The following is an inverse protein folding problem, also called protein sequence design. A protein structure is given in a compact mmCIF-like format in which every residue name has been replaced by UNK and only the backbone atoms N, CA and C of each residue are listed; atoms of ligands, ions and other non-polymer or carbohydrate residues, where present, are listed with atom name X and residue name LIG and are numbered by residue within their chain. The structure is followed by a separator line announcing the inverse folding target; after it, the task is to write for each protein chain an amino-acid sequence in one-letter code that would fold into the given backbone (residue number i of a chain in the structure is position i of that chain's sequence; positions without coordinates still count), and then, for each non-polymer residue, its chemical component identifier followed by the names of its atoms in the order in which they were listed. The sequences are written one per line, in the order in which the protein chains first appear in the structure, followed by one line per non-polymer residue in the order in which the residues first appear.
data_IF_146797005578
#
_entry.id   IF_146797005578
#
_cell.length_a   1.000
_cell.length_b   1.000
_cell.length_c   1.000
_cell.angle_alpha   90.00
_cell.angle_beta   90.00
_cell.angle_gamma   90.00
#
_symmetry.space_group_name_H-M   'P 1'
#
loop_
_entity.id
_entity.type
_entity.pdbx_description
1 polymer ?
#
# COMPACT_ATOMS: atom_id res chain seq x y z
N UNK A 1 -18.25 22.35 43.53
CA UNK A 1 -16.77 22.12 43.35
C UNK A 1 -15.50 22.63 43.98
N UNK A 2 -14.86 22.10 44.06
CA UNK A 2 -13.39 22.21 45.14
C UNK A 2 -12.38 22.01 44.06
N UNK A 3 -11.09 23.05 44.94
CA UNK A 3 -9.35 23.04 44.20
C UNK A 3 -9.40 21.59 44.05
N UNK A 4 -8.49 20.93 43.29
CA UNK A 4 -8.14 19.91 43.13
C UNK A 4 -6.84 19.88 44.20
N UNK A 5 -6.12 19.91 45.49
CA UNK A 5 -5.36 19.73 46.07
C UNK A 5 -6.46 19.84 47.22
N UNK A 6 -7.90 20.15 47.39
CA UNK A 6 -8.84 19.90 48.21
C UNK A 6 -10.13 18.60 48.15
N UNK A 7 -9.39 18.07 46.92
CA UNK A 7 -10.48 16.80 47.08
C UNK A 7 -10.56 15.94 48.16
N UNK A 8 -11.45 15.71 48.90
CA UNK A 8 -11.84 14.82 50.17
C UNK A 8 -11.11 13.31 49.57
N UNK A 9 -10.47 12.83 50.66
CA UNK A 9 -9.93 11.21 49.95
C UNK A 9 -10.80 10.62 49.56
N UNK A 10 -12.02 10.32 49.84
CA UNK A 10 -13.19 9.45 49.63
C UNK A 10 -14.04 10.21 48.20
N UNK A 11 -13.51 11.22 47.70
CA UNK A 11 -14.27 12.00 47.17
C UNK A 11 -13.56 11.39 45.66
N UNK A 12 -14.61 11.58 44.29
CA UNK A 12 -13.92 11.58 43.05
C UNK A 12 -14.22 12.18 42.02
N UNK A 13 -13.79 12.95 41.32
CA UNK A 13 -13.11 14.38 40.16
C UNK A 13 -14.42 13.47 39.45
N UNK A 14 -15.36 13.89 38.84
CA UNK A 14 -16.00 13.43 37.66
C UNK A 14 -16.74 14.39 36.97
N UNK A 15 -16.00 15.60 36.85
CA UNK A 15 -16.14 16.70 35.53
C UNK A 15 -15.08 17.88 36.07
N UNK A 16 -14.73 18.38 35.05
CA UNK A 16 -13.97 19.69 34.88
C UNK A 16 -14.78 21.13 35.71
N UNK A 17 -13.95 21.89 36.52
CA UNK A 17 -14.92 23.16 36.81
C UNK A 17 -14.82 24.56 36.14
N UNK A 18 -15.70 25.13 36.34
CA UNK A 18 -15.78 26.57 35.32
C UNK A 18 -14.52 27.04 34.83
N UNK A 19 -13.42 27.07 35.55
CA UNK A 19 -11.99 27.40 35.31
C UNK A 19 -11.33 27.10 34.47
N UNK A 20 -11.29 25.80 34.58
CA UNK A 20 -10.96 24.85 33.84
C UNK A 20 -11.34 24.85 32.32
N UNK A 21 -12.67 24.93 32.61
CA UNK A 21 -13.54 24.88 31.19
C UNK A 21 -13.36 25.78 30.18
N UNK A 22 -13.08 27.42 30.91
CA UNK A 22 -12.20 28.97 30.52
C UNK A 22 -10.91 28.77 29.86
N UNK A 23 -10.15 28.32 30.48
CA UNK A 23 -9.13 27.61 30.27
C UNK A 23 -8.34 26.91 29.31
N UNK A 24 -9.36 25.87 28.97
CA UNK A 24 -9.27 24.36 27.83
C UNK A 24 -9.91 25.38 26.86
N UNK A 25 -11.14 26.40 26.78
CA UNK A 25 -11.43 27.10 25.58
C UNK A 25 -10.73 28.00 25.04
N UNK A 26 -9.88 28.47 26.04
CA UNK A 26 -9.36 29.59 25.46
C UNK A 26 -7.97 29.44 24.90
N UNK A 27 -7.05 27.93 24.99
CA UNK A 27 -6.09 27.41 24.58
C UNK A 27 -6.47 26.75 23.31
N UNK A 28 -7.68 26.89 23.09
CA UNK A 28 -7.58 25.74 21.75
C UNK A 28 -8.12 27.69 20.71
N UNK A 29 -8.03 28.72 21.57
CA UNK A 29 -8.25 29.61 20.67
C UNK A 29 -6.59 29.54 19.41
N UNK A 30 -7.10 29.82 18.00
CA UNK A 30 -5.84 30.13 16.99
C UNK A 30 -5.21 29.06 16.86
N UNK A 31 -5.73 27.65 17.40
CA UNK A 31 -4.97 26.47 17.04
C UNK A 31 -5.32 26.00 15.79
N UNK A 32 -4.51 25.63 14.46
CA UNK A 32 -4.26 24.85 13.49
C UNK A 32 -4.73 23.64 13.32
N UNK A 33 -4.68 23.16 14.37
CA UNK A 33 -4.88 21.63 14.36
C UNK A 33 -5.13 21.50 15.94
N UNK A 34 -6.72 20.56 16.14
CA UNK A 34 -6.59 20.63 17.34
C UNK A 34 -7.31 18.76 17.14
N UNK A 35 -6.28 17.73 18.19
CA UNK A 35 -6.85 16.40 18.01
C UNK A 35 -7.33 16.27 19.56
N UNK A 36 -8.99 15.67 19.74
CA UNK A 36 -9.45 15.49 21.27
C UNK A 36 -10.04 14.18 21.04
N UNK A 37 -9.38 13.59 22.21
CA UNK A 37 -9.68 12.24 22.59
C UNK A 37 -10.02 11.63 24.06
N UNK A 38 -10.83 11.24 24.66
CA UNK A 38 -11.41 11.39 25.89
C UNK A 38 -12.76 12.49 26.24
N UNK A 39 -13.73 12.42 26.70
CA UNK A 39 -14.01 13.47 27.32
C UNK A 39 -13.89 14.10 28.79
N UNK A 40 -13.88 14.89 29.21
CA UNK A 40 -13.60 15.57 30.11
C UNK A 40 -14.11 15.68 31.61
N UNK A 41 -15.16 14.80 31.23
CA UNK A 41 -16.35 14.21 32.55
C UNK A 41 -16.77 13.30 32.28
N UNK A 42 -18.36 12.64 33.47
CA UNK A 42 -19.36 12.11 32.91
C UNK A 42 -20.31 12.74 32.44
N UNK A 43 -20.48 12.49 30.73
CA UNK A 43 -20.74 13.44 29.99
C UNK A 43 -22.53 12.75 29.62
N UNK A 44 -22.54 11.07 30.24
CA UNK A 44 -23.43 10.34 30.40
C UNK A 44 -24.71 11.54 31.32
N UNK A 45 -23.97 11.88 32.54
CA UNK A 45 -24.79 12.28 33.75
C UNK A 45 -24.28 13.93 33.18
N UNK A 46 -25.76 14.40 33.47
CA UNK A 46 -26.28 15.77 33.31
C UNK A 46 -25.57 16.79 33.70
N UNK A 47 -25.63 16.26 35.53
CA UNK A 47 -24.89 17.40 36.47
C UNK A 47 -23.04 17.10 35.67
N UNK A 48 -22.53 16.02 35.81
CA UNK A 48 -21.06 16.39 34.95
C UNK A 48 -20.81 16.36 33.32
N UNK A 49 -21.65 16.72 33.05
CA UNK A 49 -21.44 16.86 31.37
C UNK A 49 -20.87 18.07 30.81
N UNK A 50 -20.91 19.43 31.63
CA UNK A 50 -20.53 20.41 31.25
C UNK A 50 -19.08 20.89 31.23
N UNK A 51 -17.96 20.08 31.45
CA UNK A 51 -16.49 20.44 31.14
C UNK A 51 -16.71 19.75 29.68
N UNK A 52 -17.34 18.41 29.38
CA UNK A 52 -17.12 17.68 28.02
C UNK A 52 -17.84 19.10 27.12
N UNK A 53 -19.36 19.09 27.35
CA UNK A 53 -19.89 20.42 26.60
C UNK A 53 -19.03 21.26 26.08
N UNK A 54 -18.23 21.99 26.87
CA UNK A 54 -17.50 23.63 26.62
C UNK A 54 -16.49 23.33 25.80
N UNK A 55 -15.71 21.75 26.12
CA UNK A 55 -14.95 21.59 25.25
C UNK A 55 -15.00 21.04 23.92
N UNK A 56 -16.32 20.54 23.68
CA UNK A 56 -16.69 20.44 22.58
C UNK A 56 -17.38 21.29 21.41
N UNK A 57 -17.74 22.40 22.26
CA UNK A 57 -17.95 23.71 21.81
C UNK A 57 -16.94 24.32 21.14
N UNK A 58 -15.89 24.66 22.01
CA UNK A 58 -14.30 25.30 21.79
C UNK A 58 -13.45 24.49 20.49
N UNK A 59 -14.16 22.75 20.44
CA UNK A 59 -13.31 22.47 19.46
C UNK A 59 -14.06 23.06 17.82
N UNK A 60 -15.05 22.88 17.69
CA UNK A 60 -16.20 23.41 17.01
C UNK A 60 -16.14 24.24 16.60
N UNK A 61 -15.94 25.46 16.72
CA UNK A 61 -15.85 26.67 17.22
C UNK A 61 -14.15 27.37 16.47
N UNK A 62 -13.32 26.44 16.92
CA UNK A 62 -11.85 27.39 17.25
C UNK A 62 -11.88 27.20 15.20
N UNK A 63 -11.99 26.70 14.35
CA UNK A 63 -11.42 27.07 13.24
C UNK A 63 -10.49 26.36 12.80
N UNK A 64 -10.19 25.33 13.67
CA UNK A 64 -9.04 24.52 13.72
C UNK A 64 -9.64 23.35 12.64
N UNK A 65 -8.47 22.41 12.28
CA UNK A 65 -8.34 21.09 11.96
C UNK A 65 -8.77 20.13 12.88
N UNK A 66 -10.17 19.95 13.14
CA UNK A 66 -10.63 18.93 14.51
C UNK A 66 -10.87 17.64 13.70
N UNK A 67 -9.52 17.09 15.00
CA UNK A 67 -10.00 15.61 14.79
C UNK A 67 -10.36 14.89 16.31
N UNK A 68 -11.29 14.28 16.56
CA UNK A 68 -12.36 13.57 17.42
C UNK A 68 -11.96 12.42 17.30
N UNK A 69 -11.64 11.29 18.55
CA UNK A 69 -10.93 9.91 18.70
C UNK A 69 -11.79 9.60 20.02
N UNK A 70 -11.71 8.30 19.81
CA UNK A 70 -12.45 7.94 20.85
C UNK A 70 -13.96 7.87 20.78
N UNK A 71 -14.58 6.48 21.12
CA UNK A 71 -16.02 6.50 21.06
C UNK A 71 -16.66 7.05 22.16
N UNK A 72 -16.61 7.27 23.65
CA UNK A 72 -16.96 8.41 24.38
C UNK A 72 -17.20 9.90 23.61
N UNK A 73 -16.04 10.33 23.64
CA UNK A 73 -15.96 11.60 22.25
C UNK A 73 -17.08 11.86 21.26
N UNK A 74 -17.01 10.47 20.60
CA UNK A 74 -17.70 10.72 19.21
C UNK A 74 -19.51 11.04 19.56
N UNK A 75 -19.24 9.95 20.73
CA UNK A 75 -20.94 9.66 21.23
C UNK A 75 -21.23 11.51 22.08
N UNK A 76 -20.36 11.61 22.82
CA UNK A 76 -20.67 13.17 22.65
C UNK A 76 -21.14 14.23 22.30
N UNK A 77 -20.10 14.40 21.32
CA UNK A 77 -19.96 15.34 19.97
C UNK A 77 -21.28 14.96 19.06
N UNK A 78 -21.93 13.98 19.20
CA UNK A 78 -23.44 13.38 18.20
C UNK A 78 -24.33 13.81 19.10
N UNK A 79 -24.33 13.52 20.15
CA UNK A 79 -25.73 14.29 21.59
C UNK A 79 -25.66 15.39 21.34
N UNK A 80 -24.79 16.22 21.46
CA UNK A 80 -24.35 17.76 20.73
C UNK A 80 -24.94 18.10 19.56
N UNK A 81 -25.08 17.12 18.77
CA UNK A 81 -25.45 17.99 17.71
C UNK A 81 -24.14 18.82 16.53
N UNK A 82 -22.51 18.45 17.02
CA UNK A 82 -21.51 19.20 16.81
C UNK A 82 -20.80 18.28 15.91
N UNK A 83 -21.39 17.30 15.33
CA UNK A 83 -20.81 16.39 13.96
C UNK A 83 -20.07 16.88 13.17
N UNK A 84 -21.00 17.45 12.49
CA UNK A 84 -20.67 18.43 10.89
C UNK A 84 -19.71 19.49 11.29
N UNK A 85 -19.30 20.18 12.36
CA UNK A 85 -18.78 20.98 12.64
C UNK A 85 -17.15 20.57 12.98
N UNK A 86 -17.11 19.35 12.93
CA UNK A 86 -15.71 18.74 13.29
C UNK A 86 -15.60 17.76 12.05
N UNK A 87 -13.69 18.37 11.61
CA UNK A 87 -13.57 18.25 10.38
C UNK A 87 -13.34 16.94 10.59
N UNK A 88 -13.04 15.96 11.06
CA UNK A 88 -12.13 14.36 10.84
C UNK A 88 -13.14 13.70 12.39
N UNK A 89 -13.73 12.31 12.29
CA UNK A 89 -14.27 11.92 14.09
C UNK A 89 -13.67 10.41 12.94
N UNK A 90 -12.91 10.23 14.29
CA UNK A 90 -12.24 8.52 14.33
C UNK A 90 -12.86 7.94 14.85
N UNK A 91 -13.35 7.04 14.42
CA UNK A 91 -13.61 5.51 15.52
C UNK A 91 -12.99 4.48 16.26
N UNK A 92 -11.83 5.29 15.28
CA UNK A 92 -9.90 4.44 15.98
C UNK A 92 -9.49 4.85 17.35
N UNK A 93 -10.21 5.20 18.35
CA UNK A 93 -9.12 6.25 19.32
C UNK A 93 -7.82 5.71 19.62
N UNK A 94 -8.25 4.77 20.62
CA UNK A 94 -7.22 4.37 20.99
C UNK A 94 -5.62 3.77 19.43
N UNK A 95 -6.48 3.41 18.74
CA UNK A 95 -5.11 3.18 17.44
C UNK A 95 -4.70 4.55 16.75
N UNK A 96 -5.69 5.71 16.75
CA UNK A 96 -5.07 6.78 16.58
C UNK A 96 -4.14 7.41 17.50
N UNK A 97 -4.14 7.17 18.73
CA UNK A 97 -3.05 7.78 19.99
C UNK A 97 -1.79 6.73 19.61
N UNK A 98 -1.85 5.46 19.47
CA UNK A 98 -0.76 5.03 19.45
C UNK A 98 0.24 4.97 18.13
N UNK A 99 -0.80 5.55 16.82
CA UNK A 99 -0.05 5.97 15.99
C UNK A 99 0.77 7.59 15.84
N UNK A 100 0.25 8.80 16.69
CA UNK A 100 0.71 9.65 17.16
C UNK A 100 1.87 9.53 18.41
N UNK A 101 1.85 8.13 18.93
CA UNK A 101 3.13 8.07 20.08
C UNK A 101 4.32 7.52 19.01
N UNK A 102 3.92 7.28 17.87
CA UNK A 102 5.09 6.99 16.65
C UNK A 102 5.09 5.14 16.75
N UNK A 103 3.93 4.33 17.28
CA UNK A 103 3.89 3.17 17.53
C UNK A 103 3.24 2.92 15.56
N UNK A 104 4.19 1.41 15.67
CA UNK A 104 3.95 0.72 14.25
C UNK A 104 2.17 0.00 15.01
N UNK A 105 1.09 0.48 13.77
CA UNK A 105 0.20 0.02 14.03
C UNK A 105 -0.23 -1.43 12.86
N UNK A 106 -0.21 -2.71 13.46
CA UNK A 106 -0.44 -3.58 12.21
C UNK A 106 -1.74 -3.59 11.39
N UNK A 107 -2.34 -3.30 11.35
CA UNK A 107 -3.63 -2.76 10.61
C UNK A 107 -3.19 -1.63 9.34
N UNK A 108 -2.51 -0.60 9.44
CA UNK A 108 -2.05 0.54 9.14
C UNK A 108 -0.49 -0.10 8.65
N UNK A 109 0.36 -0.93 8.80
CA UNK A 109 1.68 -1.33 8.47
C UNK A 109 1.41 -2.46 7.25
N UNK A 110 0.47 -3.05 7.44
CA UNK A 110 0.09 -3.71 6.13
C UNK A 110 -0.51 -3.00 4.93
N UNK A 111 -0.64 -1.31 5.18
CA UNK A 111 -1.07 -1.06 4.04
C UNK A 111 0.02 0.40 3.95
N UNK A 112 1.23 0.57 4.18
CA UNK A 112 1.60 1.77 4.38
C UNK A 112 3.09 1.34 3.12
N UNK A 113 3.20 0.12 2.79
CA UNK A 113 3.72 -0.20 1.37
C UNK A 113 2.24 0.16 0.30
N UNK A 114 2.08 1.50 0.25
CA UNK A 114 1.21 1.78 -1.14
C UNK A 114 2.25 1.36 -2.14
N UNK A 115 2.39 0.12 -2.64
CA UNK A 115 3.02 -0.27 -3.57
C UNK A 115 3.03 1.04 -4.95
N UNK A 116 4.23 1.30 -5.45
CA UNK A 116 4.58 2.22 -6.38
C UNK A 116 3.80 1.73 -7.52
N UNK A 117 2.55 2.46 -8.19
CA UNK A 117 2.40 1.87 -9.50
C UNK A 117 3.43 1.44 -10.15
N UNK A 118 3.39 0.41 -10.73
CA UNK A 118 4.42 -0.45 -11.48
C UNK A 118 3.93 -0.26 -13.09
N UNK A 119 4.18 0.40 -14.10
CA UNK A 119 3.85 0.89 -15.56
C UNK A 119 4.88 -0.54 -16.32
N UNK A 120 4.64 -1.37 -16.93
CA UNK A 120 5.27 -2.19 -17.21
C UNK A 120 5.47 -2.54 -18.60
N UNK A 121 5.88 -1.94 -20.00
CA UNK A 121 6.31 -2.00 -21.25
C UNK A 121 6.99 -3.18 -21.83
N UNK A 122 5.93 -4.24 -21.72
CA UNK A 122 5.76 -5.64 -22.54
C UNK A 122 6.44 -5.00 -24.19
N UNK A 123 7.88 -5.01 -25.05
CA UNK A 123 7.92 -4.77 -26.13
C UNK A 123 7.72 -6.05 -27.31
N UNK A 124 7.52 -7.39 -26.40
CA UNK A 124 7.17 -8.27 -27.46
C UNK A 124 8.74 -8.23 -28.47
N UNK A 125 7.80 -8.79 -29.51
CA UNK A 125 9.14 -9.16 -31.02
C UNK A 125 9.23 -8.11 -31.59
N UNK A 126 9.54 -6.85 -30.81
CA UNK A 126 9.78 -5.30 -31.61
C UNK A 126 11.32 -5.23 -31.23
N UNK A 127 12.23 -4.08 -31.84
CA UNK A 127 13.13 -3.73 -32.15
C UNK A 127 14.69 -4.18 -32.09
N UNK A 128 15.27 -3.95 -33.27
CA UNK A 128 16.53 -4.16 -32.96
C UNK A 128 17.53 -3.99 -31.53
N UNK A 129 18.62 -4.03 -31.53
CA UNK A 129 19.24 -4.00 -30.36
C UNK A 129 19.31 -2.33 -30.50
N UNK A 130 19.78 -1.30 -31.40
CA UNK A 130 20.47 -0.06 -32.12
C UNK A 130 19.38 0.46 -31.52
N UNK A 131 18.10 0.16 -32.09
CA UNK A 131 16.02 1.00 -31.87
C UNK A 131 15.92 0.18 -30.35
N UNK A 132 16.49 -0.41 -29.69
CA UNK A 132 16.11 -0.73 -28.01
C UNK A 132 16.69 0.18 -27.42
N UNK A 133 17.93 0.36 -27.45
CA UNK A 133 18.89 1.21 -26.86
C UNK A 133 18.17 2.78 -26.94
N UNK A 134 18.06 2.75 -27.99
CA UNK A 134 17.59 4.31 -28.52
C UNK A 134 16.33 4.85 -27.80
N UNK A 135 15.32 3.64 -28.01
CA UNK A 135 14.23 3.56 -27.18
C UNK A 135 14.02 3.57 -25.69
N UNK A 136 14.99 2.65 -25.00
CA UNK A 136 15.37 2.65 -23.74
C UNK A 136 15.72 4.41 -23.27
N UNK A 137 16.83 4.82 -23.58
CA UNK A 137 17.36 6.03 -23.01
C UNK A 137 16.40 7.52 -23.25
N UNK A 138 14.87 6.95 -24.58
CA UNK A 138 14.24 7.84 -24.41
C UNK A 138 13.14 8.02 -23.23
N UNK A 139 12.57 6.94 -22.68
CA UNK A 139 12.04 6.27 -21.83
C UNK A 139 12.65 6.65 -20.63
N UNK A 140 13.96 6.79 -20.55
CA UNK A 140 14.43 7.74 -19.44
C UNK A 140 14.50 9.03 -19.20
N UNK A 141 14.42 9.86 -20.21
CA UNK A 141 14.09 11.03 -20.57
C UNK A 141 12.57 11.40 -19.82
N UNK A 142 12.01 11.21 -20.66
CA UNK A 142 10.45 11.46 -20.64
C UNK A 142 9.61 10.54 -19.13
N UNK A 143 10.37 9.60 -18.07
CA UNK A 143 9.71 9.24 -17.26
C UNK A 143 10.76 10.09 -15.92
N UNK A 144 11.72 10.50 -16.04
CA UNK A 144 12.42 11.12 -15.07
C UNK A 144 11.49 12.07 -14.21
N UNK A 145 11.37 11.68 -13.09
CA UNK A 145 10.58 12.22 -11.86
C UNK A 145 9.06 11.51 -11.51
N UNK A 146 9.24 10.44 -12.96
CA UNK A 146 7.73 9.84 -12.75
C UNK A 146 7.51 9.31 -10.72
N UNK A 147 6.30 9.26 -10.58
CA UNK A 147 6.20 8.54 -9.42
C UNK A 147 5.97 7.22 -9.39
N UNK A 148 5.46 6.39 -10.56
CA UNK A 148 5.41 5.27 -11.04
C UNK A 148 7.17 4.51 -10.77
N UNK A 149 7.33 3.41 -10.31
CA UNK A 149 8.02 2.94 -11.24
C UNK A 149 8.04 2.22 -12.37
N UNK A 150 9.15 2.09 -13.53
CA UNK A 150 8.90 2.34 -14.72
C UNK A 150 9.82 0.83 -15.06
N UNK A 151 9.00 0.00 -15.64
CA UNK A 151 9.98 -1.09 -16.29
C UNK A 151 9.91 -1.59 -17.64
N UNK A 152 10.54 -1.89 -18.46
CA UNK A 152 10.54 -2.32 -19.90
C UNK A 152 11.16 -3.60 -19.90
N UNK A 153 10.62 -4.25 -20.97
CA UNK A 153 10.74 -5.78 -20.92
C UNK A 153 11.12 -6.10 -22.73
N UNK A 154 12.78 -6.27 -23.25
CA UNK A 154 13.07 -5.82 -24.26
C UNK A 154 13.45 -7.41 -24.96
N UNK A 155 13.28 -7.80 -26.34
CA UNK A 155 13.89 -9.16 -26.53
C UNK A 155 14.96 -9.80 -26.42
N UNK A 156 15.08 -10.71 -25.51
CA UNK A 156 16.44 -11.68 -24.97
C UNK A 156 17.89 -10.74 -25.97
N UNK A 157 17.72 -10.48 -27.76
CA UNK A 157 18.99 -10.15 -27.90
C UNK A 157 19.35 -8.29 -27.94
N UNK A 158 18.43 -8.20 -27.32
CA UNK A 158 18.66 -6.27 -26.83
C UNK A 158 18.76 -6.20 -24.97
N UNK A 159 18.54 -7.28 -24.82
CA UNK A 159 18.68 -7.00 -23.11
C UNK A 159 19.69 -6.78 -22.82
N UNK A 160 21.13 -7.21 -22.90
CA UNK A 160 22.64 -6.59 -22.10
C UNK A 160 22.86 -5.45 -22.53
N UNK A 161 22.58 -5.09 -24.02
CA UNK A 161 22.94 -3.63 -24.30
C UNK A 161 22.07 -2.45 -23.73
N UNK A 162 20.71 -2.51 -23.43
CA UNK A 162 19.46 -1.76 -22.75
C UNK A 162 20.44 -1.61 -21.66
N UNK A 163 20.88 -2.83 -20.71
CA UNK A 163 21.13 -2.59 -19.50
C UNK A 163 22.32 -2.05 -19.51
N UNK A 164 23.51 -1.92 -19.67
CA UNK A 164 24.42 -1.12 -19.97
C UNK A 164 23.88 0.12 -19.95
N UNK A 165 22.83 0.09 -21.14
CA UNK A 165 22.82 1.96 -21.78
C UNK A 165 21.85 2.62 -20.69
N UNK A 166 21.02 2.11 -19.63
CA UNK A 166 20.20 2.57 -18.63
C UNK A 166 20.97 2.06 -17.26
N UNK A 167 22.24 1.62 -16.91
CA UNK A 167 22.63 1.39 -15.75
C UNK A 167 22.45 2.30 -15.08
N UNK A 168 21.85 2.56 -13.50
CA UNK A 168 22.04 3.35 -12.26
C UNK A 168 20.27 4.38 -13.29
N UNK A 169 19.98 4.17 -13.47
CA UNK A 169 19.06 5.03 -13.48
C UNK A 169 17.72 4.59 -13.25
N UNK A 170 16.39 5.04 -12.66
CA UNK A 170 15.34 4.76 -12.56
C UNK A 170 14.14 4.38 -13.12
N UNK A 171 14.89 3.64 -14.47
CA UNK A 171 13.71 2.56 -15.35
C UNK A 171 14.26 1.55 -14.93
N UNK A 172 13.95 -0.15 -14.55
CA UNK A 172 13.50 -1.02 -14.22
C UNK A 172 13.66 -1.50 -15.90
N UNK A 173 14.27 -2.81 -15.66
CA UNK A 173 14.55 -3.78 -17.26
C UNK A 173 14.44 -5.25 -16.75
N UNK A 174 13.75 -6.08 -17.13
CA UNK A 174 13.43 -7.56 -17.04
C UNK A 174 13.05 -8.02 -18.54
N UNK A 175 13.20 -9.56 -18.03
CA UNK A 175 13.16 -10.45 -19.74
C UNK A 175 11.70 -10.77 -19.15
N UNK A 176 11.32 -10.93 -20.83
CA UNK A 176 10.19 -11.43 -21.65
C UNK A 176 9.58 -12.97 -20.94
N UNK A 177 10.33 -13.73 -20.52
CA UNK A 177 10.50 -15.34 -20.06
C UNK A 177 11.76 -15.40 -19.73
N UNK A 178 11.49 -17.06 -19.03
CA UNK A 178 12.81 -17.70 -18.41
C UNK A 178 12.07 -19.34 -18.59
N UNK A 179 13.79 -20.15 -18.63
CA UNK A 179 13.32 -21.63 -18.25
C UNK A 179 13.42 -21.85 -16.78
N UNK A 180 12.65 -22.88 -15.79
CA UNK A 180 13.15 -23.22 -14.62
C UNK A 180 14.46 -24.01 -14.62
N UNK A 181 14.75 -24.60 -15.08
CA UNK A 181 16.60 -24.98 -15.21
C UNK A 181 17.59 -24.44 -15.09
N UNK A 182 18.53 -24.30 -14.07
CA UNK A 182 19.70 -23.33 -14.05
C UNK A 182 20.31 -23.98 -14.97
N UNK A 183 20.90 -25.17 -15.52
CA UNK A 183 21.52 -24.97 -16.95
C UNK A 183 21.08 -26.87 -17.53
N UNK A 184 21.48 -26.52 -18.12
CA UNK A 184 21.21 -28.09 -18.95
C UNK A 184 20.74 -28.10 -20.77
N UNK A 185 20.58 -29.11 -21.03
CA UNK A 185 20.55 -29.38 -22.96
C UNK A 185 18.85 -28.84 -22.92
N UNK A 186 18.88 -27.75 -23.01
CA UNK A 186 17.54 -27.19 -23.24
C UNK A 186 17.79 -25.63 -24.30
N UNK A 187 18.49 -26.02 -25.75
CA UNK A 187 18.52 -25.18 -26.92
C UNK A 187 17.59 -24.11 -27.16
N UNK A 188 17.91 -22.84 -26.66
CA UNK A 188 17.34 -21.78 -26.96
C UNK A 188 16.42 -20.89 -25.65
N UNK A 189 16.95 -22.05 -24.88
CA UNK A 189 16.29 -20.98 -23.53
C UNK A 189 17.05 -20.46 -22.50
N UNK A 190 17.03 -19.62 -22.02
CA UNK A 190 17.66 -18.48 -21.48
C UNK A 190 16.96 -19.24 -19.33
N UNK A 191 18.17 -19.20 -18.77
CA UNK A 191 18.03 -19.35 -17.22
C UNK A 191 17.81 -18.38 -16.49
N UNK A 192 17.38 -18.62 -15.56
CA UNK A 192 17.34 -17.38 -14.32
C UNK A 192 18.46 -16.80 -13.87
N UNK A 193 19.87 -17.91 -13.67
CA UNK A 193 21.40 -17.41 -13.83
C UNK A 193 21.59 -16.09 -15.17
N UNK A 194 21.73 -16.86 -16.08
CA UNK A 194 22.00 -16.11 -17.31
C UNK A 194 21.37 -14.64 -17.09
N UNK A 195 19.94 -14.51 -16.50
CA UNK A 195 19.05 -12.83 -16.44
C UNK A 195 19.83 -12.84 -14.87
N UNK A 196 20.19 -13.02 -13.90
CA UNK A 196 20.87 -12.42 -12.84
C UNK A 196 22.46 -11.91 -13.54
N UNK A 197 23.08 -12.79 -14.24
CA UNK A 197 24.77 -12.01 -14.78
C UNK A 197 24.51 -11.10 -15.13
N UNK A 198 23.48 -10.57 -16.38
CA UNK A 198 22.90 -9.09 -17.04
C UNK A 198 22.00 -8.33 -16.24
N UNK A 199 22.26 -8.39 -14.83
CA UNK A 199 21.51 -7.70 -13.75
C UNK A 199 19.97 -7.52 -14.10
N UNK A 200 19.08 -8.53 -14.81
CA UNK A 200 17.93 -8.30 -15.04
C UNK A 200 16.97 -8.48 -13.49
N UNK A 201 16.05 -7.33 -13.35
CA UNK A 201 15.73 -7.59 -11.72
C UNK A 201 14.42 -8.51 -11.93
N UNK A 202 13.55 -7.75 -13.30
CA UNK A 202 12.24 -8.27 -13.59
C UNK A 202 12.04 -9.97 -14.69
N UNK A 203 11.14 -10.69 -14.34
CA UNK A 203 10.92 -11.11 -15.21
C UNK A 203 9.52 -11.48 -15.71
N UNK A 204 8.78 -11.22 -16.84
CA UNK A 204 7.34 -11.83 -17.67
C UNK A 204 7.25 -13.30 -17.33
N UNK A 205 6.05 -14.00 -16.91
CA UNK A 205 6.13 -15.06 -16.67
C UNK A 205 4.58 -15.77 -16.75
N UNK A 206 3.94 -16.16 -17.73
CA UNK A 206 2.82 -16.70 -17.88
C UNK A 206 2.34 -15.78 -18.83
N UNK A 207 2.69 -15.10 -19.81
CA UNK A 207 2.05 -13.89 -20.81
C UNK A 207 1.05 -14.99 -21.66
N UNK A 208 0.00 -14.60 -22.03
CA UNK A 208 -1.22 -15.16 -22.77
C UNK A 208 -0.54 -15.57 -24.55
N UNK A 209 0.10 -14.81 -24.83
CA UNK A 209 1.00 -15.13 -26.35
C UNK A 209 1.33 -16.92 -25.83
N UNK A 210 2.28 -16.59 -24.55
CA UNK A 210 2.95 -18.14 -24.12
C UNK A 210 2.06 -19.47 -23.85
N UNK A 211 0.61 -19.22 -23.33
CA UNK A 211 -0.08 -19.67 -22.75
C UNK A 211 -0.90 -20.62 -24.79
N UNK A 212 -0.93 -19.21 -24.78
CA UNK A 212 -1.83 -19.87 -26.25
C UNK A 212 -1.41 -20.18 -27.59
N UNK A 213 -0.25 -19.48 -27.88
CA UNK A 213 0.66 -19.27 -28.95
C UNK A 213 1.71 -20.80 -28.85
N UNK A 214 2.66 -20.55 -27.65
CA UNK A 214 3.52 -21.71 -27.33
C UNK A 214 3.23 -22.92 -26.43
N UNK A 215 1.68 -22.79 -25.93
CA UNK A 215 1.40 -23.98 -25.20
C UNK A 215 1.76 -24.14 -23.37
N UNK A 216 2.21 -23.22 -23.33
CA UNK A 216 2.60 -23.27 -21.90
C UNK A 216 2.02 -23.06 -20.79
N UNK A 217 1.74 -24.47 -20.33
CA UNK A 217 0.56 -24.34 -18.78
C UNK A 217 0.91 -24.37 -17.44
N UNK A 218 0.08 -24.45 -16.82
CA UNK A 218 0.43 -23.86 -15.72
C UNK A 218 1.03 -24.46 -14.70
N UNK A 219 1.28 -25.83 -15.00
CA UNK A 219 2.36 -25.88 -13.93
C UNK A 219 4.24 -25.72 -14.33
N UNK A 220 3.87 -25.70 -15.88
CA UNK A 220 5.53 -24.72 -15.96
C UNK A 220 5.50 -23.48 -15.71
N UNK A 221 4.68 -22.48 -15.66
CA UNK A 221 4.30 -21.40 -14.70
C UNK A 221 4.84 -21.36 -13.63
N UNK A 222 4.29 -22.04 -12.93
CA UNK A 222 4.41 -22.92 -11.30
C UNK A 222 5.96 -22.89 -10.79
N UNK A 223 6.77 -23.54 -12.22
CA UNK A 223 8.19 -23.78 -11.85
C UNK A 223 9.34 -22.35 -11.85
N UNK A 224 8.34 -22.18 -13.15
CA UNK A 224 9.27 -20.80 -13.33
C UNK A 224 9.35 -19.50 -12.64
N UNK A 225 7.51 -19.29 -11.71
CA UNK A 225 7.93 -18.58 -10.96
C UNK A 225 8.88 -19.01 -9.41
N UNK A 226 8.69 -20.11 -9.11
CA UNK A 226 9.69 -20.58 -8.16
C UNK A 226 11.41 -20.22 -8.62
N UNK A 227 11.57 -20.66 -9.71
CA UNK A 227 12.97 -20.29 -9.90
C UNK A 227 12.89 -18.88 -9.72
N UNK A 228 12.05 -17.90 -10.26
CA UNK A 228 12.72 -16.47 -10.37
C UNK A 228 12.79 -15.85 -9.15
N UNK A 229 11.98 -16.53 -7.83
CA UNK A 229 12.24 -15.94 -6.64
C UNK A 229 13.62 -16.50 -6.06
N UNK A 230 14.10 -17.47 -6.46
CA UNK A 230 15.70 -17.90 -6.30
C UNK A 230 16.32 -17.26 -6.53
N UNK A 231 16.36 -16.69 -7.67
CA UNK A 231 17.45 -16.16 -8.14
C UNK A 231 16.98 -14.53 -8.22
N UNK A 232 16.32 -14.46 -7.12
CA UNK A 232 16.15 -12.81 -6.35
C UNK A 232 15.39 -11.64 -7.86
N UNK A 233 14.78 -12.67 -8.57
CA UNK A 233 14.50 -12.00 -9.65
C UNK A 233 12.70 -11.22 -9.40
N UNK A 234 12.10 -10.09 -9.61
CA UNK A 234 10.92 -9.98 -9.07
C UNK A 234 10.28 -10.23 -10.33
N UNK A 235 9.12 -11.46 -10.17
CA UNK A 235 8.00 -12.17 -11.14
C UNK A 235 7.04 -11.41 -11.57
N UNK A 236 6.86 -10.51 -12.91
CA UNK A 236 5.31 -10.42 -13.01
C UNK A 236 4.60 -11.35 -13.57
N UNK A 237 3.68 -12.18 -12.65
CA UNK A 237 3.01 -12.87 -13.07
C UNK A 237 1.81 -12.56 -14.05
N UNK A 238 1.75 -12.67 -15.27
CA UNK A 238 0.50 -12.57 -16.12
C UNK A 238 -0.88 -13.50 -15.97
N UNK A 239 -2.01 -13.31 -15.73
CA UNK A 239 -3.29 -14.24 -15.26
C UNK A 239 -4.13 -13.43 -16.29
N UNK A 240 -5.11 -13.94 -17.09
CA UNK A 240 -6.32 -13.26 -17.51
C UNK A 240 -7.10 -14.87 -18.24
N UNK A 241 -8.08 -14.75 -18.64
CA UNK A 241 -8.96 -15.45 -19.44
C UNK A 241 -9.31 -15.33 -20.91
N UNK A 242 -9.51 -15.71 -21.98
CA UNK A 242 -10.01 -15.97 -23.11
C UNK A 242 -11.76 -15.14 -22.95
N UNK A 243 -11.34 -14.67 -24.33
CA UNK A 243 -12.73 -13.92 -24.99
C UNK A 243 -13.83 -15.09 -24.89
N UNK A 244 -13.65 -16.04 -24.75
CA UNK A 244 -15.11 -17.43 -24.63
C UNK A 244 -15.15 -17.46 -23.30
N UNK A 245 -14.26 -18.02 -22.54
CA UNK A 245 -14.37 -17.84 -21.20
C UNK A 245 -14.85 -16.63 -20.63
N UNK A 246 -14.94 -15.62 -21.04
CA UNK A 246 -15.17 -14.22 -20.23
C UNK A 246 -16.93 -14.19 -21.01
N UNK A 247 -17.13 -14.40 -22.14
CA UNK A 247 -18.37 -14.75 -22.79
C UNK A 247 -18.82 -15.56 -22.08
N UNK A 248 -18.29 -16.78 -21.27
CA UNK A 248 -18.93 -17.94 -20.42
C UNK A 248 -19.22 -17.50 -19.55
N UNK A 249 -18.75 -16.54 -18.78
CA UNK A 249 -19.01 -15.71 -16.91
C UNK A 249 -17.91 -16.70 -16.41
N UNK A 250 -17.31 -16.81 -17.33
CA UNK A 250 -15.89 -18.24 -16.05
C UNK A 250 -14.37 -17.00 -15.62
N UNK A 251 -14.25 -16.02 -15.94
CA UNK A 251 -13.33 -15.27 -15.49
C UNK A 251 -12.55 -15.51 -14.59
N UNK A 252 -13.26 -15.25 -12.99
CA UNK A 252 -12.98 -15.94 -11.47
C UNK A 252 -12.65 -16.94 -11.30
N UNK A 253 -13.20 -17.97 -11.87
CA UNK A 253 -12.83 -19.53 -12.18
C UNK A 253 -11.27 -19.59 -12.96
N UNK A 254 -10.95 -19.40 -13.96
CA UNK A 254 -9.96 -19.03 -14.59
C UNK A 254 -8.90 -18.27 -13.99
N UNK A 255 -9.13 -16.74 -13.16
CA UNK A 255 -8.00 -16.55 -13.33
C UNK A 255 -7.74 -17.10 -11.14
N UNK A 256 -9.00 -17.41 -10.36
CA UNK A 256 -8.36 -18.24 -9.19
C UNK A 256 -7.37 -19.73 -9.88
N UNK A 257 -7.90 -20.54 -10.64
CA UNK A 257 -7.16 -21.72 -10.76
C UNK A 257 -5.78 -21.38 -11.51
N UNK A 258 -5.62 -20.34 -12.33
CA UNK A 258 -4.21 -19.90 -12.36
C UNK A 258 -3.66 -19.11 -11.56
N UNK A 259 -4.09 -18.42 -10.78
CA UNK A 259 -3.35 -17.85 -9.54
C UNK A 259 -3.05 -18.74 -8.13
N UNK A 260 -4.13 -20.08 -7.75
CA UNK A 260 -3.74 -20.90 -7.18
C UNK A 260 -2.51 -21.83 -7.64
N UNK A 261 -2.74 -22.24 -8.48
CA UNK A 261 -1.54 -23.42 -9.15
C UNK A 261 -0.27 -22.72 -9.20
N UNK A 262 -0.37 -21.07 -9.85
CA UNK A 262 0.88 -20.62 -9.63
C UNK A 262 1.47 -20.29 -8.50
N UNK A 263 0.81 -20.42 -7.29
CA UNK A 263 1.21 -20.28 -5.78
C UNK A 263 1.06 -21.16 -5.16
N UNK A 264 0.58 -22.35 -5.68
CA UNK A 264 0.83 -23.08 -4.48
C UNK A 264 1.91 -23.91 -3.53
N UNK A 265 2.94 -23.96 -4.14
CA UNK A 265 4.25 -24.10 -3.45
C UNK A 265 4.88 -22.92 -2.64
N UNK A 266 4.46 -21.59 -3.02
CA UNK A 266 5.43 -20.11 -2.35
C UNK A 266 5.49 -20.55 -0.62
N UNK A 267 6.28 -19.98 -0.48
CA UNK A 267 6.37 -19.69 1.10
C UNK A 267 5.74 -17.97 0.92
N UNK A 268 4.36 -18.07 2.35
CA UNK A 268 3.90 -16.71 1.83
C UNK A 268 5.11 -15.58 2.55
N UNK A 269 5.78 -15.61 3.08
CA UNK A 269 6.98 -14.91 3.40
C UNK A 269 7.62 -14.69 1.66
N UNK A 270 8.14 -15.14 0.80
CA UNK A 270 8.18 -14.65 -0.12
C UNK A 270 7.27 -13.58 -1.28
N UNK A 271 6.05 -13.69 -1.20
CA UNK A 271 4.82 -12.76 -1.68
C UNK A 271 5.09 -11.36 -1.44
N UNK A 272 5.58 -11.34 -0.45
CA UNK A 272 5.75 -9.55 -0.06
C UNK A 272 7.17 -8.99 -0.84
N UNK A 273 8.24 -9.89 -1.52
CA UNK A 273 8.99 -9.40 -2.55
C UNK A 273 8.82 -9.57 -3.72
N UNK A 274 7.51 -9.95 -4.59
CA UNK A 274 7.11 -9.65 -5.41
C UNK A 274 6.14 -8.47 -5.73
#
# INVERSE_FOLDING_TARGET
ACAIGEIPQDWMALDIGPQSRELFAKALEGMRLVVWNGPMGVFEMEAFCGGTEAVAHAVAGSGAISIVGGGDSVAAIEKLGLAEQITHISTGGGASLEYLEGKILPGIDCLDEIRKPLIAGNWKMHKTVTEGVQLAKEIVQLTNGALAEVVIFPPFTALENIADAIDGKHVGYGAQNMHWAQEGAFTGEISGKMLQDIGCEYVLLGHSERRHIFGENLETIAKKLQTALNYSLKPVLCVGETLAEREAGQTEAVITEQLQTALANLDSSKLLDM
#
